data_IF_115838284373
#
_entry.id   IF_115838284373
#
_cell.length_a   1.000
_cell.length_b   1.000
_cell.length_c   1.000
_cell.angle_alpha   90.00
_cell.angle_beta   90.00
_cell.angle_gamma   90.00
#
_symmetry.space_group_name_H-M   'P 1'
#
loop_
_entity.id
_entity.type
_entity.pdbx_description
1 polymer ?
#
# COMPACT_ATOMS: atom_id res chain seq x y z
N UNK A 1 28.89 -2.73 9.13
CA UNK A 1 28.07 -2.84 9.65
C UNK A 1 27.32 -2.56 8.17
N UNK A 2 27.15 -3.79 7.40
CA UNK A 2 26.96 -3.72 6.04
C UNK A 2 25.20 -4.81 5.95
N UNK A 3 23.94 -4.10 6.47
CA UNK A 3 23.12 -4.64 6.88
C UNK A 3 22.56 -4.20 5.33
N UNK A 4 22.29 -5.80 5.05
CA UNK A 4 21.62 -5.48 3.42
C UNK A 4 19.66 -5.93 3.41
N UNK A 5 19.60 -4.16 4.14
CA UNK A 5 18.42 -4.20 3.76
C UNK A 5 17.71 -4.03 1.99
N UNK A 6 16.91 -4.31 1.56
CA UNK A 6 16.29 -5.06 0.68
C UNK A 6 14.68 -4.61 0.84
N UNK A 7 14.37 -4.27 -0.67
CA UNK A 7 13.02 -3.81 -0.51
C UNK A 7 12.20 -5.09 -0.78
N UNK A 8 11.62 -5.87 0.01
CA UNK A 8 10.73 -7.21 -0.97
C UNK A 8 9.27 -7.03 -2.08
N UNK A 9 8.55 -6.11 -1.24
CA UNK A 9 7.44 -5.62 -2.59
C UNK A 9 7.04 -4.06 -2.10
N UNK A 10 6.50 -3.36 -2.93
CA UNK A 10 6.13 -2.61 -3.44
C UNK A 10 4.47 -2.06 -3.86
N UNK A 11 3.32 -1.70 -3.14
CA UNK A 11 2.09 -2.01 -3.48
C UNK A 11 1.22 -0.76 -3.05
N UNK A 12 0.68 0.16 -4.13
CA UNK A 12 -0.29 1.51 -4.20
C UNK A 12 -1.80 1.29 -4.24
N UNK A 13 -2.03 1.78 -3.34
CA UNK A 13 -3.63 2.54 -4.10
C UNK A 13 -3.58 3.08 -5.09
N UNK A 14 -4.69 3.02 -6.03
CA UNK A 14 -5.59 4.35 -6.74
C UNK A 14 -4.79 5.43 -6.60
N UNK A 15 -4.69 6.31 -7.76
CA UNK A 15 -4.71 7.70 -7.41
C UNK A 15 -5.88 8.35 -7.27
N UNK A 16 -6.76 8.66 -6.79
CA UNK A 16 -8.06 9.59 -6.39
C UNK A 16 -8.19 11.24 -6.38
N UNK A 17 -8.85 11.54 -7.94
CA UNK A 17 -9.15 12.97 -7.53
C UNK A 17 -9.71 13.73 -6.49
N UNK A 18 -9.45 14.64 -6.11
CA UNK A 18 -10.40 14.66 -5.02
C UNK A 18 -11.98 15.39 -4.92
N UNK A 19 -12.65 14.35 -4.32
CA UNK A 19 -14.00 14.87 -4.34
C UNK A 19 -14.24 13.46 -5.84
N UNK A 20 -13.23 12.16 -6.05
CA UNK A 20 -13.84 11.53 -6.73
C UNK A 20 -14.02 9.68 -5.94
N UNK A 21 -13.46 9.04 -6.83
CA UNK A 21 -14.04 7.63 -6.49
C UNK A 21 -13.57 6.98 -4.98
N UNK A 22 -12.69 7.85 -4.57
CA UNK A 22 -12.03 7.48 -3.03
C UNK A 22 -12.18 8.42 -1.92
N UNK A 23 -13.24 9.20 -2.57
CA UNK A 23 -13.79 10.20 -1.25
C UNK A 23 -14.60 9.70 0.15
N UNK A 24 -15.19 8.35 -0.05
CA UNK A 24 -16.28 8.37 0.99
C UNK A 24 -15.08 6.88 1.63
N UNK A 25 -13.96 6.50 1.06
CA UNK A 25 -12.90 5.74 1.93
C UNK A 25 -11.92 6.55 2.85
N UNK A 26 -12.50 6.12 4.21
CA UNK A 26 -10.98 6.67 5.30
C UNK A 26 -9.94 6.13 4.54
N UNK A 27 -9.30 7.29 5.05
CA UNK A 27 -7.59 7.42 4.47
C UNK A 27 -6.42 6.20 5.28
N UNK A 28 -7.64 5.50 6.45
CA UNK A 28 -6.66 4.22 7.62
C UNK A 28 -7.08 3.04 6.84
N UNK A 29 -8.42 3.15 6.17
CA UNK A 29 -8.49 1.72 5.41
C UNK A 29 -7.94 1.87 4.24
N UNK A 30 -7.60 2.53 3.64
CA UNK A 30 -6.78 2.62 2.38
C UNK A 30 -5.47 2.08 2.34
N UNK A 31 -4.97 2.86 3.90
CA UNK A 31 -3.62 2.05 4.16
C UNK A 31 -3.19 0.77 4.60
N UNK A 32 -4.75 0.28 5.32
CA UNK A 32 -4.68 -1.32 5.76
C UNK A 32 -4.71 -2.04 4.62
N UNK A 33 -5.60 -1.50 3.61
CA UNK A 33 -5.37 -2.31 2.25
C UNK A 33 -3.97 -2.45 1.68
N UNK A 34 -3.06 -1.37 1.25
CA UNK A 34 -2.06 -1.43 1.26
C UNK A 34 -1.08 -2.16 1.72
N UNK A 35 -0.93 -2.43 3.22
CA UNK A 35 -0.35 -2.95 3.91
C UNK A 35 -0.98 -4.37 4.00
N UNK A 36 -1.55 -4.70 3.81
CA UNK A 36 -2.36 -6.31 3.59
C UNK A 36 -1.92 -6.46 2.56
N UNK A 37 -2.13 -5.64 1.47
CA UNK A 37 -1.93 -6.55 0.11
C UNK A 37 -0.05 -6.75 0.34
N UNK A 38 0.76 -5.69 0.78
CA UNK A 38 1.99 -5.42 0.72
C UNK A 38 2.31 -7.03 1.32
N UNK A 39 1.82 -7.33 2.06
CA UNK A 39 2.32 -8.66 3.08
C UNK A 39 2.12 -10.19 2.44
N UNK A 40 0.72 -9.79 1.89
CA UNK A 40 -0.23 -10.72 1.08
C UNK A 40 0.77 -10.97 -0.37
N UNK A 41 1.13 -9.61 -0.54
CA UNK A 41 2.17 -10.20 -1.88
C UNK A 41 3.74 -10.85 -2.18
N UNK A 42 4.03 -11.98 -0.66
CA UNK A 42 4.80 -12.26 -0.71
C UNK A 42 5.02 -13.58 -1.82
N UNK A 43 5.40 -13.17 -2.77
CA UNK A 43 5.32 -14.14 -4.03
C UNK A 43 7.12 -14.18 -4.19
N UNK A 44 7.90 -13.63 -3.59
CA UNK A 44 9.17 -14.08 -3.88
C UNK A 44 10.08 -14.78 -2.97
#
# INVERSE_FOLDING_TARGET
MSDNIVIVSGVRTAIGKFGGALKDIPVQKLGAIVIREAVKSRRC
#
